data_IF_318919945892
#
_entry.id   IF_318919945892
#
_cell.length_a   1.000
_cell.length_b   1.000
_cell.length_c   1.000
_cell.angle_alpha   90.00
_cell.angle_beta   90.00
_cell.angle_gamma   90.00
#
_symmetry.space_group_name_H-M   'P 1'
#
loop_
_entity.id
_entity.type
_entity.pdbx_description
1 polymer ?
#
# COMPACT_ATOMS: atom_id res chain seq x y z
N UNK A 1 48.11 33.08 -69.98
CA UNK A 1 47.15 31.99 -69.37
C UNK A 1 47.24 31.78 -68.06
N UNK A 2 46.21 31.91 -67.20
CA UNK A 2 45.99 31.79 -65.76
C UNK A 2 45.79 30.63 -65.66
N UNK A 3 46.72 29.44 -64.70
CA UNK A 3 46.09 28.68 -64.17
C UNK A 3 45.38 28.38 -63.07
N UNK A 4 44.00 27.69 -62.79
CA UNK A 4 42.68 28.13 -62.03
C UNK A 4 42.53 26.51 -61.49
N UNK A 5 43.34 26.35 -60.61
CA UNK A 5 42.90 25.31 -59.71
C UNK A 5 41.77 25.21 -58.99
N UNK A 6 41.18 24.43 -59.59
CA UNK A 6 39.48 23.52 -58.84
C UNK A 6 39.80 22.77 -57.76
N UNK A 7 39.57 23.23 -56.65
CA UNK A 7 39.73 22.24 -55.10
C UNK A 7 38.34 22.03 -54.80
N UNK A 8 38.66 20.73 -55.02
CA UNK A 8 36.88 19.67 -54.63
C UNK A 8 36.89 19.41 -53.19
N UNK A 9 35.93 20.44 -52.54
CA UNK A 9 35.69 20.16 -50.91
C UNK A 9 34.82 18.45 -50.91
N UNK A 10 35.09 17.32 -50.70
CA UNK A 10 34.58 16.64 -50.04
C UNK A 10 33.38 17.06 -48.73
N UNK A 11 32.31 16.79 -49.12
CA UNK A 11 31.71 17.24 -47.82
C UNK A 11 30.98 15.94 -47.37
N UNK A 12 31.71 15.41 -46.26
CA UNK A 12 31.42 14.26 -45.92
C UNK A 12 29.73 14.39 -45.27
N UNK A 13 28.95 14.16 -45.86
CA UNK A 13 27.55 13.74 -45.06
C UNK A 13 27.31 12.79 -43.89
N UNK A 14 27.61 12.88 -42.61
CA UNK A 14 27.30 12.01 -42.07
C UNK A 14 25.85 12.15 -41.91
N UNK A 15 25.64 10.77 -42.43
CA UNK A 15 24.08 10.33 -42.00
C UNK A 15 23.62 9.61 -40.85
N UNK A 16 23.02 10.65 -40.21
CA UNK A 16 22.59 10.32 -38.57
C UNK A 16 21.14 10.08 -39.03
N UNK A 17 21.10 8.35 -39.07
CA UNK A 17 20.70 7.56 -38.81
C UNK A 17 19.84 7.65 -37.68
N UNK A 18 18.48 8.20 -37.57
CA UNK A 18 18.06 7.71 -35.99
C UNK A 18 17.51 6.49 -35.69
N UNK A 19 17.92 5.87 -34.57
CA UNK A 19 18.08 5.17 -34.04
C UNK A 19 16.40 4.99 -33.47
N UNK A 20 15.70 4.44 -34.61
CA UNK A 20 13.82 4.53 -34.16
C UNK A 20 13.75 2.96 -32.88
N UNK A 21 14.00 3.43 -31.93
CA UNK A 21 13.38 2.23 -30.81
C UNK A 21 12.01 2.60 -31.13
N UNK A 22 11.83 1.13 -31.88
CA UNK A 22 10.42 1.35 -31.43
C UNK A 22 10.27 0.16 -30.27
N UNK A 23 9.62 1.10 -28.94
CA UNK A 23 9.31 0.97 -27.85
C UNK A 23 8.07 -0.37 -28.46
N UNK A 24 8.60 -1.19 -28.51
CA UNK A 24 7.43 -2.51 -28.31
C UNK A 24 6.69 -2.30 -27.20
N UNK A 25 5.80 -2.26 -27.65
CA UNK A 25 4.41 -1.94 -26.37
C UNK A 25 4.75 -3.15 -25.17
N UNK A 26 5.20 -2.65 -24.19
CA UNK A 26 5.59 -3.94 -22.84
C UNK A 26 4.37 -4.37 -22.43
N UNK A 27 3.85 -5.25 -22.90
CA UNK A 27 2.87 -5.95 -22.27
C UNK A 27 2.94 -5.26 -20.58
N UNK A 28 2.09 -5.43 -19.76
CA UNK A 28 2.19 -5.06 -18.31
C UNK A 28 2.56 -6.44 -17.86
N UNK A 29 3.51 -5.96 -16.56
CA UNK A 29 3.59 -7.53 -16.23
C UNK A 29 2.98 -8.06 -15.08
N UNK A 30 2.46 -9.31 -15.58
CA UNK A 30 1.27 -10.09 -14.25
C UNK A 30 1.45 -9.95 -12.91
N UNK A 31 2.80 -9.58 -12.46
CA UNK A 31 2.69 -9.39 -11.28
C UNK A 31 4.14 -7.81 -11.11
N UNK A 32 3.69 -7.04 -10.10
CA UNK A 32 4.53 -5.90 -10.14
C UNK A 32 4.92 -5.79 -8.73
N UNK A 33 6.21 -5.69 -8.41
CA UNK A 33 6.92 -5.47 -7.15
C UNK A 33 7.65 -3.99 -6.90
N UNK A 34 7.38 -3.84 -5.98
CA UNK A 34 7.45 -2.32 -5.04
C UNK A 34 8.38 -2.75 -3.97
N UNK A 35 9.30 -1.83 -3.93
CA UNK A 35 10.36 -1.86 -2.55
C UNK A 35 10.24 -0.77 -1.60
N UNK A 36 10.35 -0.65 -0.94
CA UNK A 36 10.55 0.59 0.30
C UNK A 36 11.95 0.41 1.35
N UNK A 37 13.00 0.88 1.07
CA UNK A 37 14.00 0.63 1.72
C UNK A 37 14.01 1.62 3.01
N UNK A 38 14.11 1.19 4.28
CA UNK A 38 14.58 1.98 5.79
C UNK A 38 15.40 1.53 6.28
N UNK A 39 16.08 2.37 7.29
CA UNK A 39 16.99 2.08 7.78
C UNK A 39 17.82 0.49 7.83
N UNK A 40 16.77 -0.15 8.38
CA UNK A 40 17.45 -2.03 9.03
C UNK A 40 16.95 -2.79 7.94
N UNK A 41 15.59 -2.22 7.24
CA UNK A 41 14.98 -3.15 6.79
C UNK A 41 14.31 -3.01 5.32
N UNK A 42 14.21 -3.84 4.25
CA UNK A 42 13.59 -3.48 2.53
C UNK A 42 12.29 -4.52 2.76
N UNK A 43 11.20 -3.47 2.73
CA UNK A 43 9.68 -4.14 2.61
C UNK A 43 10.02 -4.04 1.07
N UNK A 44 9.18 -5.37 0.82
CA UNK A 44 8.85 -5.78 -0.76
C UNK A 44 7.19 -6.03 -0.57
N UNK A 45 6.61 -5.45 -1.73
CA UNK A 45 5.05 -5.41 -1.44
C UNK A 45 5.07 -5.80 -3.37
N UNK A 46 3.90 -6.13 -3.40
CA UNK A 46 3.70 -6.61 -5.21
C UNK A 46 1.71 -7.10 -4.93
N UNK A 47 1.71 -6.59 -6.17
CA UNK A 47 0.39 -7.35 -6.76
C UNK A 47 0.26 -8.75 -7.60
N UNK A 48 -0.29 -9.06 -8.00
CA UNK A 48 -0.69 -10.09 -9.37
C UNK A 48 -1.47 -10.37 -9.67
N UNK A 49 -1.85 -10.67 -11.66
CA UNK A 49 -2.88 -11.12 -12.10
C UNK A 49 -2.96 -12.92 -12.12
N UNK A 50 -1.78 -13.22 -11.26
CA UNK A 50 -1.78 -15.05 -11.21
C UNK A 50 -3.03 -15.46 -10.31
N UNK A 51 -3.83 -16.35 -11.48
CA UNK A 51 -5.19 -16.54 -10.13
C UNK A 51 -5.00 -17.55 -9.26
N UNK A 52 -4.11 -18.64 -9.31
CA UNK A 52 -3.97 -19.82 -8.48
C UNK A 52 -2.89 -20.09 -8.36
N UNK A 53 -2.18 -19.19 -7.38
CA UNK A 53 -0.46 -19.46 -6.66
C UNK A 53 -0.90 -20.21 -5.95
N UNK A 54 0.58 -21.62 -5.99
CA UNK A 54 0.83 -22.22 -5.42
C UNK A 54 1.92 -22.46 -4.71
N UNK A 55 2.67 -21.19 -4.90
CA UNK A 55 4.10 -20.53 -4.13
C UNK A 55 4.19 -19.42 -4.39
N UNK A 56 5.11 -18.62 -3.74
CA UNK A 56 5.95 -17.48 -4.01
C UNK A 56 7.55 -17.63 -3.35
N UNK A 57 7.94 -16.90 -4.56
CA UNK A 57 9.82 -16.95 -3.88
C UNK A 57 10.31 -15.68 -3.99
N UNK A 58 11.40 -15.04 -3.29
CA UNK A 58 11.75 -13.80 -2.79
C UNK A 58 13.11 -14.13 -3.70
N UNK A 59 13.94 -13.74 -4.82
CA UNK A 59 15.21 -13.26 -5.22
C UNK A 59 15.61 -12.39 -4.69
N UNK A 60 17.31 -12.46 -4.16
CA UNK A 60 17.73 -11.25 -4.14
C UNK A 60 19.17 -11.42 -4.74
N UNK A 61 20.21 -10.27 -5.08
CA UNK A 61 21.06 -10.12 -5.84
C UNK A 61 21.65 -8.85 -5.84
N UNK A 62 23.34 -9.13 -5.60
CA UNK A 62 24.10 -7.86 -5.95
C UNK A 62 24.51 -7.24 -6.70
N UNK A 63 23.75 -7.98 -7.94
CA UNK A 63 23.22 -7.44 -9.20
C UNK A 63 22.30 -7.44 -10.17
N UNK A 64 21.96 -6.78 -11.10
CA UNK A 64 20.72 -6.78 -11.63
C UNK A 64 20.67 -8.05 -12.47
N UNK A 65 21.48 -9.09 -12.75
CA UNK A 65 21.47 -10.19 -13.26
C UNK A 65 20.63 -11.19 -12.54
N UNK A 66 19.52 -11.60 -12.88
CA UNK A 66 18.45 -12.82 -11.93
C UNK A 66 19.40 -13.93 -12.28
N UNK A 67 19.87 -14.31 -12.95
CA UNK A 67 21.06 -15.78 -13.07
C UNK A 67 21.78 -15.45 -11.78
N UNK A 68 21.95 -14.40 -11.22
CA UNK A 68 22.85 -14.47 -10.17
C UNK A 68 22.31 -14.49 -8.67
N UNK A 69 21.22 -13.92 -8.93
CA UNK A 69 19.80 -13.59 -7.37
C UNK A 69 19.80 -15.56 -6.61
N UNK A 70 20.07 -15.28 -5.28
CA UNK A 70 19.83 -16.51 -4.52
C UNK A 70 18.36 -16.36 -4.10
N UNK A 71 18.01 -17.28 -3.94
CA UNK A 71 16.15 -17.68 -3.17
C UNK A 71 16.69 -17.31 -1.51
N UNK A 72 16.21 -16.49 -0.71
CA UNK A 72 16.16 -15.48 -0.05
C UNK A 72 14.58 -15.72 1.05
N UNK A 73 13.65 -16.37 0.56
CA UNK A 73 12.42 -16.39 1.18
C UNK A 73 11.54 -17.47 -0.26
N UNK A 74 10.71 -18.27 0.92
CA UNK A 74 9.38 -19.15 -0.03
C UNK A 74 8.44 -18.32 0.80
N UNK A 75 7.29 -18.12 0.44
CA UNK A 75 6.13 -17.32 1.17
C UNK A 75 5.05 -17.91 0.78
N UNK A 76 3.83 -17.86 1.48
CA UNK A 76 2.58 -18.25 1.38
C UNK A 76 1.85 -17.69 0.37
N UNK A 77 0.90 -18.45 -0.47
CA UNK A 77 0.27 -17.98 -1.79
C UNK A 77 -0.73 -16.54 -1.50
N UNK A 78 -0.92 -16.28 -0.08
CA UNK A 78 -1.77 -15.01 -0.24
C UNK A 78 -0.90 -14.13 0.86
N UNK A 79 0.05 -14.30 0.73
CA UNK A 79 1.27 -13.14 0.74
C UNK A 79 1.36 -11.99 0.15
N UNK A 80 0.93 -10.87 0.17
CA UNK A 80 1.52 -10.20 -1.10
C UNK A 80 2.56 -8.98 -0.08
N UNK A 81 3.12 -9.04 0.84
CA UNK A 81 4.30 -8.34 1.41
C UNK A 81 5.32 -9.33 2.36
N UNK A 82 6.51 -8.84 2.24
CA UNK A 82 7.68 -9.53 2.60
C UNK A 82 8.68 -8.33 2.95
N UNK A 83 9.46 -9.11 4.23
CA UNK A 83 10.74 -7.97 5.08
C UNK A 83 12.34 -9.29 4.76
N UNK A 84 13.01 -8.17 4.17
CA UNK A 84 14.20 -8.68 4.25
C UNK A 84 14.84 -7.51 5.52
N UNK A 85 15.79 -7.68 6.06
CA UNK A 85 17.04 -7.05 7.26
C UNK A 85 17.62 -7.96 7.38
N UNK A 86 18.20 -8.98 6.28
CA UNK A 86 19.65 -10.14 6.55
C UNK A 86 19.92 -9.35 5.21
N UNK A 87 20.75 -8.11 5.27
CA UNK A 87 21.74 -7.31 4.32
C UNK A 87 22.60 -6.13 4.83
N UNK A 88 23.87 -6.15 4.31
CA UNK A 88 24.90 -5.45 4.47
C UNK A 88 23.93 -3.83 4.33
N UNK A 89 23.96 -3.15 4.73
CA UNK A 89 23.05 -1.84 5.32
C UNK A 89 23.57 -0.56 3.75
N UNK A 90 24.63 -0.50 3.47
CA UNK A 90 25.36 0.04 2.69
C UNK A 90 25.75 -0.46 1.04
N UNK A 91 25.25 -1.35 1.10
CA UNK A 91 25.42 -2.43 -0.12
C UNK A 91 23.85 -2.49 -0.77
N UNK A 92 23.60 -2.47 -2.34
CA UNK A 92 23.07 -2.43 -3.06
C UNK A 92 22.41 -3.60 -2.83
N UNK A 93 20.97 -3.59 -3.90
CA UNK A 93 20.57 -5.08 -3.87
C UNK A 93 19.24 -5.00 -4.67
N UNK A 94 19.32 -6.16 -5.84
CA UNK A 94 18.17 -6.02 -6.29
C UNK A 94 17.97 -7.39 -6.31
N UNK A 95 15.96 -7.17 -6.10
CA UNK A 95 15.09 -8.09 -5.79
C UNK A 95 13.87 -8.58 -7.06
N UNK A 96 13.59 -9.70 -7.34
CA UNK A 96 12.70 -10.45 -8.30
C UNK A 96 11.59 -11.44 -7.03
N UNK A 97 10.67 -11.40 -7.45
CA UNK A 97 9.55 -12.43 -6.84
C UNK A 97 8.93 -13.53 -8.11
N UNK A 98 9.16 -14.95 -8.11
CA UNK A 98 8.87 -15.50 -8.67
C UNK A 98 7.46 -16.07 -8.15
N UNK A 99 6.22 -15.90 -8.60
CA UNK A 99 4.82 -16.38 -8.61
C UNK A 99 4.86 -17.55 -9.09
N UNK A 100 4.53 -18.95 -8.56
CA UNK A 100 4.13 -19.90 -8.99
C UNK A 100 2.92 -20.61 -9.33
N UNK A 101 2.25 -21.24 -10.20
CA UNK A 101 0.69 -21.12 -10.42
C UNK A 101 1.05 -22.67 -9.89
N UNK A 102 -0.42 -23.08 -9.80
CA UNK A 102 -0.68 -24.31 -9.51
C UNK A 102 -0.92 -25.27 -10.53
N UNK A 103 -0.22 -24.83 -11.61
CA UNK A 103 -0.14 -25.90 -12.93
C UNK A 103 1.88 -25.79 -12.83
N UNK A 104 2.43 -25.28 -12.06
CA UNK A 104 3.65 -24.93 -11.88
C UNK A 104 4.01 -23.85 -13.10
N UNK A 105 3.63 -23.40 -13.49
CA UNK A 105 4.42 -22.14 -14.27
C UNK A 105 4.67 -20.92 -13.44
N UNK A 106 6.00 -20.17 -14.16
CA UNK A 106 6.29 -19.78 -13.49
C UNK A 106 6.70 -18.21 -13.80
N UNK A 107 6.49 -16.94 -13.04
CA UNK A 107 5.57 -15.90 -13.30
C UNK A 107 6.76 -14.94 -12.64
N UNK A 108 7.73 -14.35 -13.04
CA UNK A 108 8.72 -13.43 -12.83
C UNK A 108 8.06 -11.83 -12.96
N UNK A 109 8.56 -11.13 -11.33
CA UNK A 109 8.00 -10.04 -11.51
C UNK A 109 9.12 -8.81 -12.17
N UNK A 110 8.63 -7.66 -12.33
CA UNK A 110 9.57 -6.52 -12.32
C UNK A 110 10.82 -6.78 -11.76
N UNK A 111 12.04 -6.14 -12.34
CA UNK A 111 12.98 -5.64 -11.15
C UNK A 111 12.78 -4.96 -10.60
N UNK A 112 13.51 -4.87 -9.12
CA UNK A 112 13.32 -3.98 -7.86
C UNK A 112 14.49 -3.75 -6.92
N UNK A 113 15.15 -2.46 -7.32
CA UNK A 113 15.77 -2.25 -6.50
C UNK A 113 16.52 -1.60 -5.95
N UNK A 114 17.06 -1.15 -4.67
CA UNK A 114 17.64 -0.50 -3.55
C UNK A 114 18.39 1.02 -3.68
N UNK A 115 18.83 1.01 -5.09
CA UNK A 115 18.86 2.15 -5.54
C UNK A 115 17.98 2.93 -6.13
N UNK A 116 18.05 4.42 -5.53
CA UNK A 116 17.25 5.35 -5.91
C UNK A 116 16.73 5.51 -6.59
N UNK A 117 17.75 6.06 -7.41
CA UNK A 117 17.29 6.29 -9.08
C UNK A 117 16.97 4.81 -10.04
N UNK A 118 16.61 3.93 -9.67
CA UNK A 118 16.03 2.91 -10.49
C UNK A 118 14.38 2.29 -9.92
N UNK A 119 14.19 3.57 -8.67
CA UNK A 119 13.03 3.55 -8.21
C UNK A 119 11.85 4.13 -8.93
N UNK A 120 12.60 5.10 -9.35
CA UNK A 120 11.42 6.09 -9.85
C UNK A 120 10.76 5.54 -11.24
N UNK A 121 11.23 4.78 -12.23
CA UNK A 121 10.37 4.52 -13.48
C UNK A 121 9.09 3.49 -13.29
N UNK A 122 8.07 3.76 -13.93
CA UNK A 122 6.94 2.81 -13.96
C UNK A 122 7.04 1.89 -14.81
N UNK A 123 6.43 1.00 -13.93
CA UNK A 123 6.08 -0.92 -14.08
C UNK A 123 5.18 -0.94 -15.03
N UNK A 124 4.14 0.26 -15.27
CA UNK A 124 3.36 -0.12 -16.13
C UNK A 124 2.98 0.96 -17.46
N UNK A 125 2.01 0.58 -18.35
CA UNK A 125 1.97 1.36 -19.61
C UNK A 125 2.14 2.92 -19.08
N UNK A 126 2.28 3.72 -20.18
CA UNK A 126 2.78 5.24 -19.75
C UNK A 126 1.07 5.86 -19.28
N UNK A 127 0.50 5.10 -20.20
CA UNK A 127 -0.82 5.49 -20.40
C UNK A 127 -1.93 5.16 -19.04
N UNK A 128 -1.76 4.26 -18.38
CA UNK A 128 -2.59 3.99 -17.16
C UNK A 128 -1.86 5.35 -16.01
N UNK A 129 -0.29 4.97 -16.00
CA UNK A 129 0.68 5.65 -14.98
C UNK A 129 -0.05 7.15 -15.26
N UNK A 130 0.35 8.03 -16.25
CA UNK A 130 -0.15 8.99 -16.51
C UNK A 130 -1.77 9.59 -16.35
N UNK A 131 -2.75 8.73 -15.36
CA UNK A 131 -4.10 8.49 -15.00
C UNK A 131 -3.88 8.86 -13.27
N UNK A 132 -3.04 8.19 -13.06
CA UNK A 132 -2.46 8.28 -11.85
C UNK A 132 -1.98 9.76 -10.87
N UNK A 133 -2.91 10.49 -10.43
CA UNK A 133 -2.34 11.81 -10.45
C UNK A 133 -3.27 12.44 -9.16
N UNK A 134 -3.24 13.46 -8.58
CA UNK A 134 -3.31 13.77 -7.17
C UNK A 134 -4.56 14.76 -7.86
N UNK A 135 -6.03 13.90 -6.87
CA UNK A 135 -7.25 14.64 -7.18
C UNK A 135 -7.94 13.69 -7.97
N UNK A 136 -7.74 12.33 -9.06
CA UNK A 136 -7.85 11.49 -9.53
C UNK A 136 -9.00 10.89 -9.41
N UNK A 137 -10.43 10.81 -9.66
CA UNK A 137 -11.12 9.95 -9.28
C UNK A 137 -11.44 8.60 -10.38
N UNK A 138 -11.61 7.72 -10.02
CA UNK A 138 -11.70 6.14 -10.83
C UNK A 138 -13.36 5.45 -10.24
N UNK A 139 -13.65 5.00 -11.77
CA UNK A 139 -14.93 4.69 -11.40
C UNK A 139 -15.85 3.69 -12.14
N UNK A 140 -16.19 2.18 -11.54
CA UNK A 140 -16.16 1.65 -12.60
C UNK A 140 -14.92 0.80 -13.39
N UNK A 141 -13.80 0.99 -13.19
CA UNK A 141 -12.40 0.27 -13.29
C UNK A 141 -11.45 -0.17 -12.21
N UNK A 142 -10.31 -0.65 -13.28
CA UNK A 142 -9.30 -1.03 -12.55
C UNK A 142 -8.30 -0.41 -12.78
N UNK A 143 -7.55 0.74 -12.20
CA UNK A 143 -6.15 1.01 -12.62
C UNK A 143 -4.85 0.73 -12.50
N UNK A 144 -4.11 0.72 -13.19
CA UNK A 144 -2.46 0.29 -12.77
C UNK A 144 -1.56 1.54 -12.50
N UNK A 145 -1.41 1.90 -11.49
CA UNK A 145 -0.64 3.09 -10.96
C UNK A 145 0.98 2.78 -11.67
N UNK A 146 1.68 1.56 -11.69
CA UNK A 146 2.76 0.92 -12.31
C UNK A 146 4.19 1.58 -10.61
N UNK A 147 3.70 1.65 -10.02
CA UNK A 147 4.69 1.50 -9.46
C UNK A 147 4.88 3.43 -9.02
N UNK A 148 3.97 4.49 -9.66
CA UNK A 148 4.48 5.90 -9.94
C UNK A 148 4.25 6.52 -8.09
N UNK A 149 4.90 7.59 -7.94
CA UNK A 149 4.92 8.38 -6.86
C UNK A 149 3.65 9.81 -7.17
N UNK A 150 2.64 9.44 -6.05
CA UNK A 150 1.60 10.56 -6.13
C UNK A 150 1.77 11.53 -5.44
N UNK A 151 1.61 12.49 -4.73
CA UNK A 151 0.93 13.53 -3.58
C UNK A 151 0.33 14.60 -4.26
N UNK A 152 -0.57 15.06 -2.98
CA UNK A 152 -0.84 16.51 -2.79
C UNK A 152 0.17 17.60 -2.04
N UNK A 153 -0.56 17.83 -1.14
CA UNK A 153 0.45 18.87 0.36
C UNK A 153 -0.48 17.86 1.34
N UNK A 154 -0.16 17.71 2.78
CA UNK A 154 0.01 17.11 3.71
C UNK A 154 -0.19 18.87 4.68
N UNK A 155 -1.07 19.18 4.89
CA UNK A 155 -1.14 20.15 6.29
C UNK A 155 -1.70 20.17 7.52
N UNK A 156 -0.38 19.35 8.21
CA UNK A 156 -0.53 18.97 9.51
C UNK A 156 -2.03 18.18 9.65
N UNK A 157 -2.65 18.26 10.64
CA UNK A 157 -3.74 17.90 11.68
C UNK A 157 -4.94 19.01 11.16
N UNK A 158 -4.35 19.25 10.38
CA UNK A 158 -5.73 20.15 9.45
C UNK A 158 -7.02 19.14 9.44
N UNK A 159 -8.21 19.71 9.45
CA UNK A 159 -9.56 18.57 9.16
C UNK A 159 -9.82 18.90 7.67
N UNK A 160 -10.10 17.94 6.77
CA UNK A 160 -10.94 18.11 5.52
C UNK A 160 -10.06 18.54 4.55
N UNK A 161 -8.89 17.92 4.59
CA UNK A 161 -7.84 17.81 3.46
C UNK A 161 -8.35 16.97 2.06
N UNK A 162 -8.60 17.33 1.01
CA UNK A 162 -8.93 16.61 -0.04
C UNK A 162 -8.00 14.92 -0.12
N UNK A 163 -8.95 13.91 -0.82
CA UNK A 163 -8.14 13.09 -1.04
C UNK A 163 -6.97 12.81 -2.11
N UNK A 164 -6.21 11.93 -1.80
CA UNK A 164 -4.99 12.01 -2.86
C UNK A 164 -5.73 11.11 -4.02
N UNK A 165 -6.47 9.76 -4.03
CA UNK A 165 -6.94 9.19 -5.03
C UNK A 165 -8.85 9.52 -4.39
N UNK A 166 -9.67 9.30 -5.24
CA UNK A 166 -10.99 8.93 -5.33
C UNK A 166 -11.32 7.69 -5.81
N UNK A 167 -12.10 6.98 -5.15
CA UNK A 167 -12.50 5.18 -6.04
C UNK A 167 -14.23 5.45 -5.64
N UNK A 168 -14.64 5.01 -6.82
CA UNK A 168 -16.30 4.61 -6.71
C UNK A 168 -16.29 3.63 -7.73
N UNK A 169 -16.72 1.97 -6.32
CA UNK A 169 -16.74 1.05 -7.16
C UNK A 169 -15.59 0.61 -8.28
N UNK A 170 -14.58 0.70 -8.18
CA UNK A 170 -13.08 0.73 -8.55
C UNK A 170 -11.97 0.06 -7.71
N UNK A 171 -10.79 -0.21 -8.43
CA UNK A 171 -9.60 -0.47 -8.20
C UNK A 171 -8.66 0.28 -8.27
N UNK A 172 -7.79 0.59 -7.38
CA UNK A 172 -6.25 0.90 -7.44
C UNK A 172 -5.04 -0.46 -7.11
N UNK A 173 -4.35 0.03 -7.98
CA UNK A 173 -3.17 -1.17 -7.40
C UNK A 173 -1.86 -0.26 -8.14
N UNK A 174 -0.47 -0.70 -7.45
CA UNK A 174 0.64 -0.49 -7.55
C UNK A 174 1.13 1.20 -7.17
N UNK A 175 0.63 1.55 -6.46
CA UNK A 175 0.64 3.09 -6.20
C UNK A 175 1.43 3.49 -5.12
N UNK A 176 2.53 4.60 -4.78
CA UNK A 176 3.13 5.29 -3.99
C UNK A 176 2.43 6.59 -3.66
N UNK A 177 2.01 7.18 -2.73
CA UNK A 177 1.48 8.12 -1.84
C UNK A 177 2.63 8.54 -0.94
N UNK A 178 3.49 9.96 -1.73
CA UNK A 178 4.38 10.48 -0.90
C UNK A 178 4.32 10.65 0.40
N UNK A 179 5.52 10.87 1.26
CA UNK A 179 5.46 11.45 2.11
C UNK A 179 4.67 12.83 2.75
N UNK A 180 5.33 13.85 2.12
CA UNK A 180 5.13 15.32 1.73
C UNK A 180 3.67 15.45 1.53
N UNK A 181 2.78 14.56 0.90
CA UNK A 181 1.97 14.64 -0.39
C UNK A 181 0.39 13.44 0.45
N UNK A 182 0.43 13.02 1.57
CA UNK A 182 -0.44 12.18 1.74
C UNK A 182 -1.85 12.83 2.34
N UNK A 183 -1.87 13.68 2.19
CA UNK A 183 -3.36 14.72 2.21
C UNK A 183 -4.58 13.52 3.04
N UNK A 184 -5.37 13.72 2.72
CA UNK A 184 -6.57 12.50 3.39
C UNK A 184 -6.39 11.52 2.65
N UNK A 185 -5.28 10.69 2.15
CA UNK A 185 -4.93 9.12 1.19
C UNK A 185 -5.93 9.04 0.48
N UNK A 186 -6.32 7.80 0.59
CA UNK A 186 -7.26 7.39 -0.66
C UNK A 186 -9.19 7.10 -0.20
N UNK A 187 -9.91 7.65 -0.64
CA UNK A 187 -11.09 7.42 -0.47
C UNK A 187 -11.95 6.41 -1.51
N UNK A 188 -12.72 5.12 -0.81
CA UNK A 188 -13.35 4.61 -0.98
C UNK A 188 -15.13 5.14 -0.91
N UNK A 189 -15.63 5.86 -2.09
CA UNK A 189 -16.69 6.94 -2.09
C UNK A 189 -17.58 6.34 -2.00
N UNK A 190 -18.07 5.62 -3.24
CA UNK A 190 -19.00 4.73 -3.50
C UNK A 190 -18.82 3.23 -3.68
N UNK A 191 -19.67 2.40 -3.72
CA UNK A 191 -19.55 0.99 -3.91
C UNK A 191 -18.37 0.40 -3.61
N UNK A 192 -17.85 -0.61 -3.86
CA UNK A 192 -16.82 -1.83 -3.55
C UNK A 192 -15.39 -1.01 -4.17
N UNK A 193 -14.68 -0.80 -3.48
CA UNK A 193 -13.56 -0.50 -3.93
C UNK A 193 -11.85 -1.63 -3.25
N UNK A 194 -11.23 -1.79 -4.21
CA UNK A 194 -10.07 -2.33 -4.04
C UNK A 194 -8.69 -1.11 -4.06
N UNK A 195 -7.82 -1.01 -3.01
CA UNK A 195 -6.38 -0.80 -2.52
C UNK A 195 -5.30 -2.07 -2.93
N UNK A 196 -4.68 -2.25 -3.72
CA UNK A 196 -3.73 -3.31 -3.89
C UNK A 196 -1.98 -2.57 -4.18
N UNK A 197 -1.53 -3.40 -3.21
CA UNK A 197 -0.10 -3.14 -3.20
C UNK A 197 -0.06 -1.29 -3.81
N UNK A 198 -0.79 -0.59 -2.44
CA UNK A 198 -0.37 0.74 -2.29
C UNK A 198 0.62 1.03 -1.13
N UNK A 199 1.91 1.98 -1.07
CA UNK A 199 2.60 2.22 -0.22
C UNK A 199 2.52 4.17 0.04
N UNK A 200 1.69 3.73 1.23
CA UNK A 200 2.07 5.19 1.97
C UNK A 200 3.48 5.18 2.68
N UNK A 201 4.20 6.20 2.12
CA UNK A 201 5.36 7.01 2.75
C UNK A 201 5.57 7.22 4.08
N UNK A 202 4.76 8.53 3.99
CA UNK A 202 3.73 8.67 5.26
C UNK A 202 2.49 9.13 5.41
N UNK A 203 2.00 8.99 6.17
CA UNK A 203 0.74 9.06 6.44
C UNK A 203 0.21 10.87 7.13
N UNK A 204 -0.69 11.78 6.43
CA UNK A 204 -1.08 12.66 6.77
C UNK A 204 -2.08 12.65 7.69
N UNK A 205 -3.40 12.44 6.86
CA UNK A 205 -4.37 12.51 8.08
C UNK A 205 -4.98 10.93 7.91
N UNK A 206 -5.51 10.28 7.26
CA UNK A 206 -5.82 9.40 6.94
C UNK A 206 -5.05 8.02 5.45
N UNK A 207 -4.69 7.20 5.71
CA UNK A 207 -4.10 6.49 4.55
C UNK A 207 -4.99 5.99 3.62
N UNK A 208 -6.22 5.26 4.31
CA UNK A 208 -7.91 5.58 3.43
C UNK A 208 -8.80 5.51 4.21
N UNK A 209 -9.86 6.13 3.79
CA UNK A 209 -11.24 6.15 4.26
C UNK A 209 -12.64 5.31 3.53
N UNK A 210 -12.87 4.74 4.55
CA UNK A 210 -14.09 3.93 3.62
C UNK A 210 -15.56 4.73 3.88
N UNK A 211 -16.19 5.34 2.55
CA UNK A 211 -17.12 5.66 2.19
C UNK A 211 -18.06 5.43 2.01
N UNK A 212 -17.55 4.13 1.24
CA UNK A 212 -18.66 3.10 0.30
C UNK A 212 -18.64 2.06 1.16
N UNK A 213 -18.88 0.69 0.35
CA UNK A 213 -19.74 -0.18 0.58
C UNK A 213 -18.93 -1.45 1.26
N UNK A 214 -17.83 -1.65 0.33
CA UNK A 214 -16.56 -2.43 0.87
C UNK A 214 -15.78 -1.90 0.50
N UNK A 215 -14.31 -1.57 1.21
CA UNK A 215 -13.16 -1.31 1.11
C UNK A 215 -12.40 -2.30 1.72
N UNK A 216 -11.98 -2.95 0.06
CA UNK A 216 -10.60 -4.04 0.42
C UNK A 216 -9.06 -3.26 0.64
N UNK A 217 -8.16 -3.35 1.71
CA UNK A 217 -6.84 -3.32 0.88
C UNK A 217 -5.89 -4.91 1.40
N UNK A 218 -5.58 -4.72 -0.06
CA UNK A 218 -4.82 -6.22 -0.73
C UNK A 218 -3.09 -6.00 -0.35
N UNK A 219 -2.55 -6.51 0.37
CA UNK A 219 -0.90 -6.07 0.55
C UNK A 219 -0.46 -4.62 0.86
N UNK A 220 0.20 -4.14 0.45
CA UNK A 220 0.76 -2.74 0.30
C UNK A 220 1.50 -2.67 2.08
N UNK A 221 2.01 -1.15 2.02
CA UNK A 221 2.64 -0.92 3.40
C UNK A 221 2.48 0.50 3.97
N UNK A 222 2.19 0.77 5.00
CA UNK A 222 2.03 2.31 5.39
C UNK A 222 3.06 2.69 6.27
N UNK A 223 3.43 3.51 6.28
CA UNK A 223 4.22 4.07 7.38
C UNK A 223 3.92 5.91 8.30
N UNK A 224 4.16 5.34 9.55
CA UNK A 224 3.66 6.99 10.20
C UNK A 224 4.87 7.29 11.24
N UNK A 225 5.11 8.76 11.61
CA UNK A 225 5.79 8.85 12.17
C UNK A 225 5.29 10.13 14.29
N UNK A 226 5.75 9.71 14.80
CA UNK A 226 5.07 10.53 15.79
C UNK A 226 5.10 12.17 15.59
N UNK A 227 6.04 12.50 14.88
CA UNK A 227 6.59 14.29 14.59
C UNK A 227 6.31 14.17 12.76
N UNK A 228 5.63 13.80 11.79
CA UNK A 228 5.59 13.38 10.62
C UNK A 228 5.06 14.54 10.42
N UNK A 229 4.61 14.33 8.87
CA UNK A 229 3.65 15.73 8.44
C UNK A 229 2.41 16.14 8.50
N UNK A 230 1.46 15.07 9.07
CA UNK A 230 0.22 15.28 9.69
C UNK A 230 0.20 15.39 10.85
N UNK A 231 1.05 15.52 11.69
CA UNK A 231 1.44 16.05 13.26
C UNK A 231 1.27 14.18 14.07
N UNK A 232 0.36 14.28 14.80
CA UNK A 232 0.16 13.01 15.89
C UNK A 232 -0.58 12.08 15.09
N UNK A 233 -0.15 10.90 15.09
CA UNK A 233 -0.38 9.72 14.52
C UNK A 233 -2.02 9.56 14.96
N UNK A 234 -2.80 9.30 14.31
CA UNK A 234 -4.45 8.63 14.75
C UNK A 234 -5.08 8.18 14.27
N UNK A 235 -5.38 7.83 13.48
CA UNK A 235 -5.60 6.41 12.38
C UNK A 235 -5.74 6.30 11.15
N UNK A 236 -4.81 4.99 10.59
CA UNK A 236 -5.00 4.97 9.04
C UNK A 236 -5.93 4.23 8.29
N UNK A 237 -6.82 3.21 8.74
CA UNK A 237 -7.95 3.24 8.22
C UNK A 237 -9.10 4.39 8.80
N UNK A 238 -10.14 4.72 7.88
CA UNK A 238 -11.17 5.44 8.82
C UNK A 238 -12.40 4.78 8.06
N UNK A 239 -13.17 5.06 8.48
CA UNK A 239 -14.85 4.06 8.22
C UNK A 239 -16.44 4.65 8.40
N UNK A 240 -16.30 5.69 7.47
CA UNK A 240 -17.82 6.65 7.93
C UNK A 240 -18.95 6.08 7.43
N UNK A 241 -19.08 5.45 6.62
CA UNK A 241 -20.22 4.79 5.68
C UNK A 241 -21.20 3.53 6.68
N UNK A 242 -22.55 3.85 6.39
CA UNK A 242 -23.22 2.80 7.51
C UNK A 242 -23.44 1.20 6.72
N UNK A 243 -23.38 0.09 7.15
CA UNK A 243 -23.60 -1.10 6.73
C UNK A 243 -22.53 -1.71 5.67
N UNK A 244 -21.58 -1.00 5.97
CA UNK A 244 -20.13 -1.35 5.26
C UNK A 244 -18.84 -2.20 5.87
N UNK A 245 -18.21 -2.42 5.04
CA UNK A 245 -16.98 -3.51 5.59
C UNK A 245 -15.25 -3.01 4.97
N UNK A 246 -14.55 -2.71 5.92
CA UNK A 246 -13.16 -2.43 5.57
C UNK A 246 -12.77 -3.72 5.88
N UNK A 247 -12.00 -4.53 4.49
CA UNK A 247 -11.20 -5.71 4.61
C UNK A 247 -9.79 -5.27 4.29
N UNK A 248 -8.84 -6.33 5.44
CA UNK A 248 -7.36 -5.92 5.21
C UNK A 248 -6.98 -7.43 4.84
N UNK A 249 -6.00 -7.54 4.15
CA UNK A 249 -5.79 -8.83 3.80
C UNK A 249 -4.29 -8.99 2.69
N UNK A 250 -3.77 -10.19 2.46
CA UNK A 250 -2.05 -9.80 2.22
C UNK A 250 -1.03 -9.41 2.57
N UNK A 251 -1.12 -9.12 4.09
CA UNK A 251 -0.10 -8.89 4.80
C UNK A 251 0.43 -7.39 4.88
N UNK A 252 -0.86 -6.93 4.35
CA UNK A 252 -0.97 -5.10 4.72
C UNK A 252 0.35 -4.83 6.37
N UNK A 253 1.33 -3.93 6.09
CA UNK A 253 1.90 -3.86 7.33
C UNK A 253 2.38 -2.66 7.31
N UNK A 254 2.21 -2.07 8.35
CA UNK A 254 2.05 -1.22 9.28
C UNK A 254 3.80 -0.85 9.79
N UNK A 255 4.21 0.21 10.18
CA UNK A 255 5.70 0.75 10.45
C UNK A 255 5.47 1.72 10.87
N UNK A 256 6.46 2.47 11.73
CA UNK A 256 6.98 3.37 12.23
C UNK A 256 6.13 3.40 13.53
N UNK A 257 5.58 4.85 14.12
CA UNK A 257 4.54 4.90 14.66
C UNK A 257 2.87 5.39 14.61
N UNK A 258 2.56 4.69 15.35
CA UNK A 258 1.09 5.08 14.56
C UNK A 258 -0.44 4.77 15.54
N UNK A 259 -1.54 5.80 15.42
CA UNK A 259 -2.44 6.15 16.54
C UNK A 259 -3.35 4.37 16.39
N UNK A 260 -4.39 4.35 15.51
CA UNK A 260 -4.85 2.68 15.47
C UNK A 260 -5.01 2.70 14.01
N UNK A 261 -5.04 1.24 13.94
CA UNK A 261 -4.91 0.61 12.65
C UNK A 261 -6.67 1.10 11.85
N UNK A 262 -7.81 1.04 12.51
CA UNK A 262 -8.55 1.06 11.89
C UNK A 262 -10.27 1.62 12.99
N UNK A 263 -10.88 2.30 12.28
CA UNK A 263 -11.74 2.98 13.43
C UNK A 263 -12.93 3.15 12.72
N UNK A 264 -14.15 2.62 13.33
CA UNK A 264 -15.57 3.44 13.01
C UNK A 264 -15.71 4.42 13.61
N UNK A 265 -16.30 5.28 12.98
CA UNK A 265 -16.33 6.84 13.35
C UNK A 265 -17.40 7.21 14.40
N UNK A 266 -16.44 7.70 15.57
CA UNK A 266 -16.80 7.80 16.70
C UNK A 266 -18.13 9.07 17.04
N UNK A 267 -18.16 10.15 16.23
CA UNK A 267 -18.98 11.19 16.43
C UNK A 267 -19.52 11.68 14.63
N UNK A 268 -19.25 11.06 13.55
CA UNK A 268 -19.69 11.54 12.32
C UNK A 268 -21.49 12.23 12.70
N UNK A 269 -21.80 12.96 11.92
CA UNK A 269 -22.86 13.73 11.48
C UNK A 269 -24.28 13.04 12.07
N UNK A 270 -24.34 12.15 11.10
CA UNK A 270 -25.13 11.32 11.31
C UNK A 270 -24.80 9.61 11.42
N UNK A 271 -24.19 10.15 12.68
CA UNK A 271 -23.41 8.70 13.04
C UNK A 271 -24.35 7.32 13.29
N UNK A 272 -24.01 6.46 13.24
CA UNK A 272 -24.71 4.56 13.40
C UNK A 272 -23.81 3.71 13.24
N UNK A 273 -24.58 2.75 12.39
CA UNK A 273 -23.77 1.51 12.00
C UNK A 273 -25.01 0.43 11.93
N UNK A 274 -23.96 -0.54 11.16
CA UNK A 274 -23.17 -1.37 11.94
C UNK A 274 -22.02 -0.88 10.80
N UNK A 275 -20.85 -1.18 11.21
CA UNK A 275 -19.23 -1.01 10.92
C UNK A 275 -18.65 -2.31 11.05
N UNK A 276 -18.41 -2.87 10.01
CA UNK A 276 -17.51 -3.93 9.56
C UNK A 276 -16.28 -3.74 9.48
N UNK A 277 -15.11 -4.78 9.97
CA UNK A 277 -13.64 -4.70 10.12
C UNK A 277 -13.37 -6.19 9.83
N UNK A 278 -12.71 -7.00 8.58
CA UNK A 278 -12.72 -8.21 8.63
C UNK A 278 -10.63 -7.91 8.20
N UNK A 279 -10.04 -8.43 9.32
CA UNK A 279 -8.34 -8.70 9.49
C UNK A 279 -8.31 -10.36 8.96
N UNK A 280 -7.56 -10.59 8.27
CA UNK A 280 -7.52 -12.49 7.58
C UNK A 280 -5.60 -12.26 7.30
N UNK A 281 -4.76 -11.14 7.92
CA UNK A 281 -3.61 -11.08 7.60
C UNK A 281 -2.53 -9.32 7.26
N UNK A 282 -2.02 -9.14 8.93
CA UNK A 282 -1.58 -7.69 9.00
C UNK A 282 -0.68 -7.89 9.66
N UNK A 283 0.50 -7.16 9.28
CA UNK A 283 1.31 -7.33 10.14
C UNK A 283 1.53 -5.72 10.84
N UNK A 284 1.95 -5.50 12.02
CA UNK A 284 2.58 -4.22 12.64
C UNK A 284 3.84 -4.39 12.84
N UNK A 285 4.86 -3.58 12.11
CA UNK A 285 5.93 -3.46 12.03
C UNK A 285 6.83 -2.22 12.59
N UNK A 286 6.15 -1.75 13.71
CA UNK A 286 6.22 -0.39 14.92
C UNK A 286 5.48 -0.39 15.74
N UNK A 287 5.40 0.38 16.39
CA UNK A 287 4.75 1.25 17.94
C UNK A 287 3.16 1.38 17.09
N UNK A 288 1.87 0.90 18.05
CA UNK A 288 0.72 1.40 17.74
C UNK A 288 0.08 1.76 18.83
N UNK A 289 -1.06 2.33 18.84
CA UNK A 289 -1.97 2.60 19.95
C UNK A 289 -3.18 1.70 20.56
N UNK A 290 -4.14 1.14 19.01
CA UNK A 290 -4.46 0.32 19.04
C UNK A 290 -4.84 -0.36 17.93
N UNK A 291 -5.36 -1.63 17.82
CA UNK A 291 -5.73 -2.30 17.04
C UNK A 291 -7.22 -1.59 15.80
N UNK A 292 -8.41 -1.99 16.62
CA UNK A 292 -9.40 -2.04 16.30
C UNK A 292 -10.87 -1.11 16.61
N UNK A 293 -11.44 -0.12 16.91
CA UNK A 293 -11.92 0.64 18.21
C UNK A 293 -13.48 0.72 16.94
N UNK A 294 -14.54 -0.61 17.85
CA UNK A 294 -15.76 -0.63 17.34
C UNK A 294 -16.71 0.40 18.30
N UNK A 295 -17.82 0.40 17.59
CA UNK A 295 -19.04 1.41 17.95
C UNK A 295 -19.65 0.37 18.67
N UNK A 296 -19.71 -0.56 19.86
CA UNK A 296 -20.84 -1.52 20.58
C UNK A 296 -21.95 -1.21 20.63
N UNK A 297 -22.49 -0.03 21.03
CA UNK A 297 -23.77 0.20 20.66
C UNK A 297 -24.38 0.62 18.94
N UNK A 298 -23.35 0.67 18.25
CA UNK A 298 -24.23 0.50 16.62
C UNK A 298 -23.34 -0.69 16.51
N UNK A 299 -23.70 -1.97 17.15
CA UNK A 299 -23.65 -3.14 16.12
C UNK A 299 -22.35 -3.46 15.35
N UNK A 300 -21.47 -2.78 15.92
CA UNK A 300 -19.94 -2.75 14.47
C UNK A 300 -19.27 -4.27 15.30
N UNK A 301 -18.74 -4.73 13.59
CA UNK A 301 -18.34 -6.19 14.52
C UNK A 301 -16.41 -5.79 13.65
N UNK A 302 -15.55 -6.54 14.93
CA UNK A 302 -14.61 -6.37 14.16
C UNK A 302 -14.34 -7.43 14.21
N UNK A 303 -13.59 -8.40 13.24
CA UNK A 303 -13.43 -10.14 13.18
C UNK A 303 -11.56 -10.12 12.64
N UNK A 304 -10.87 -10.61 13.57
CA UNK A 304 -9.56 -10.68 13.30
C UNK A 304 -8.65 -11.46 13.60
N UNK A 305 -7.94 -12.22 12.21
CA UNK A 305 -7.21 -13.43 12.10
C UNK A 305 -5.72 -12.86 12.01
N UNK A 306 -4.73 -13.59 11.60
CA UNK A 306 -3.48 -13.68 11.75
C UNK A 306 -2.83 -12.48 11.82
N UNK A 307 -3.33 -11.78 13.14
CA UNK A 307 -2.33 -10.35 13.29
C UNK A 307 -0.78 -10.43 13.79
N UNK A 308 -0.36 -10.18 13.20
CA UNK A 308 1.74 -10.07 13.92
C UNK A 308 1.74 -8.84 14.04
N UNK A 309 1.95 -8.64 15.32
CA UNK A 309 2.69 -6.90 16.30
C UNK A 309 4.35 -7.92 16.99
N UNK A 310 4.75 -6.68 16.24
CA UNK A 310 6.19 -6.07 17.00
C UNK A 310 5.95 -6.10 18.67
N UNK A 311 7.07 -7.00 19.30
CA UNK A 311 6.99 -6.56 20.71
C UNK A 311 5.64 -6.79 21.16
N UNK A 312 4.79 -7.75 20.42
CA UNK A 312 2.95 -8.16 21.29
C UNK A 312 3.32 -8.47 22.61
N UNK A 313 2.82 -7.76 23.60
CA UNK A 313 2.24 -8.83 24.91
C UNK A 313 0.72 -8.70 24.92
N UNK A 314 -0.49 -9.19 25.57
CA UNK A 314 -1.59 -9.34 26.01
C UNK A 314 -1.85 -7.62 26.54
N UNK A 315 -2.04 -6.59 25.72
CA UNK A 315 -2.88 -5.48 26.33
C UNK A 315 -1.88 -4.15 25.63
N UNK A 316 -0.50 -5.21 24.94
CA UNK A 316 0.31 -3.75 24.70
C UNK A 316 0.87 -4.49 23.58
N UNK A 317 -0.07 -3.67 22.23
CA UNK A 317 -1.03 -2.57 22.53
C UNK A 317 -2.80 -3.51 22.50
N UNK A 318 -3.39 -2.90 22.94
CA UNK A 318 -5.19 -3.34 22.75
C UNK A 318 -5.23 -3.27 21.55
N UNK A 319 -5.94 -4.90 21.35
CA UNK A 319 -6.09 -5.14 20.22
C UNK A 319 -7.38 -4.71 19.15
N UNK A 320 -9.34 -4.95 20.25
CA UNK A 320 -9.66 -4.71 19.66
C UNK A 320 -11.00 -4.08 20.99
N UNK A 321 -11.01 -2.41 20.76
CA UNK A 321 -11.43 -1.79 22.13
C UNK A 321 -12.93 -1.69 21.65
N UNK A 322 -14.18 -1.63 23.08
CA UNK A 322 -15.15 -0.96 22.36
C UNK A 322 -15.34 0.57 22.86
N UNK A 323 -16.24 1.31 21.91
CA UNK A 323 -16.51 2.50 22.04
C UNK A 323 -18.23 2.77 22.40
N UNK A 324 -18.96 3.63 22.91
CA UNK A 324 -19.90 4.37 22.52
C UNK A 324 -19.71 5.00 21.53
N UNK A 325 -20.16 4.96 20.43
CA UNK A 325 -20.51 5.80 19.49
C UNK A 325 -21.83 7.04 19.56
N UNK A 326 -21.65 8.60 19.32
CA UNK A 326 -22.39 9.47 19.42
C UNK A 326 -22.55 10.01 17.56
N UNK A 327 -23.61 11.25 17.75
CA UNK A 327 -24.38 11.65 16.77
C UNK A 327 -23.22 12.91 17.17
N UNK A 328 -22.69 13.64 15.88
CA UNK A 328 -21.91 14.94 16.52
C UNK A 328 -22.48 15.91 16.84
N UNK A 329 -21.94 16.34 17.91
CA UNK A 329 -22.69 17.35 18.95
C UNK A 329 -23.34 17.11 19.79
N UNK A 330 -24.17 15.86 19.59
CA UNK A 330 -24.66 15.14 20.72
C UNK A 330 -23.79 14.26 22.11
N UNK A 331 -22.76 15.07 22.19
CA UNK A 331 -21.87 13.91 23.11
C UNK A 331 -20.33 13.89 22.96
N UNK A 332 -19.96 12.94 23.64
CA UNK A 332 -18.15 12.52 23.17
C UNK A 332 -18.47 10.94 22.98
N UNK A 333 -17.71 10.73 21.70
CA UNK A 333 -17.36 8.99 21.56
C UNK A 333 -16.74 8.50 23.26
N UNK A 334 -17.08 8.10 23.94
CA UNK A 334 -16.66 7.50 24.68
C UNK A 334 -15.73 5.84 24.67
N UNK A 335 -14.71 5.95 25.19
CA UNK A 335 -13.71 4.63 24.87
C UNK A 335 -13.97 3.68 26.21
N UNK A 336 -14.33 2.19 25.82
CA UNK A 336 -14.43 1.59 27.16
C UNK A 336 -13.19 0.71 27.57
N UNK A 337 -13.07 -0.25 27.11
CA UNK A 337 -11.64 -1.16 27.36
C UNK A 337 -11.64 -1.84 26.45
N UNK A 338 -10.43 -3.16 26.28
CA UNK A 338 -10.35 -3.80 25.41
C UNK A 338 -11.21 -5.21 25.20
N UNK A 339 -11.69 -5.80 24.57
CA UNK A 339 -12.62 -7.10 24.56
C UNK A 339 -11.75 -8.58 23.25
N UNK A 340 -12.27 -9.42 23.82
CA UNK A 340 -11.73 -10.73 23.51
C UNK A 340 -12.80 -11.36 23.28
N UNK A 341 -13.48 -12.37 21.80
CA UNK A 341 -14.23 -13.25 21.89
C UNK A 341 -16.04 -12.90 21.87
N UNK A 342 -16.43 -11.37 21.87
CA UNK A 342 -17.65 -10.68 22.07
C UNK A 342 -18.37 -10.39 20.85
N UNK A 343 -19.44 -10.00 20.86
CA UNK A 343 -20.24 -9.92 19.70
C UNK A 343 -19.81 -9.02 18.86
N UNK A 344 -18.96 -7.94 19.36
CA UNK A 344 -18.84 -6.93 18.08
C UNK A 344 -17.12 -6.80 18.37
N UNK A 345 -16.22 -7.73 19.03
CA UNK A 345 -15.16 -8.24 18.82
C UNK A 345 -14.35 -9.74 18.86
N UNK A 346 -14.96 -10.12 17.73
CA UNK A 346 -14.49 -11.76 17.37
C UNK A 346 -13.13 -11.69 17.25
N UNK A 347 -12.15 -11.84 17.90
CA UNK A 347 -10.88 -12.18 17.74
C UNK A 347 -10.66 -12.75 19.10
N UNK A 348 -9.96 -13.98 19.21
CA UNK A 348 -9.21 -14.77 20.40
C UNK A 348 -7.76 -14.66 20.87
N UNK A 349 -6.93 -14.67 21.40
CA UNK A 349 -5.51 -14.25 21.52
C UNK A 349 -5.11 -15.09 20.69
N UNK A 350 -5.24 -16.30 20.28
CA UNK A 350 -4.60 -16.78 18.99
C UNK A 350 -4.64 -16.07 17.82
N UNK A 351 -5.27 -15.25 17.29
CA UNK A 351 -5.57 -14.45 16.35
C UNK A 351 -4.59 -13.71 16.46
N UNK A 352 -3.49 -13.07 17.43
CA UNK A 352 -2.75 -12.46 17.61
C UNK A 352 -1.15 -12.76 17.94
N UNK A 353 -0.64 -12.79 17.23
CA UNK A 353 0.82 -13.12 17.53
C UNK A 353 2.51 -12.42 17.50
N UNK A 354 3.32 -12.20 18.68
CA UNK A 354 4.33 -11.46 18.26
C UNK A 354 4.78 -11.69 16.56
N UNK A 355 5.43 -10.45 15.92
CA UNK A 355 6.01 -10.67 14.86
C UNK A 355 7.56 -11.63 14.88
#
# INVERSE_FOLDING_TARGET
MNLLRSSIKAVSCALLLPLSLSVAAQSEPNTTLMLTKKANTTYLSWSTEVKTVARQEIYRSTSSVLEQAERIAVLDPYQQVAQDSSFEPEQDYWYWLKVIDADGQEHISNLSATIPALSIQPFATIANASRCKAGATFENETIDCGGITVGSSCASDAEGQKPVITLKNATVKNLRISASGGADGIHCSSGNCTIENVVWEDICEDAATNNGKTMTVKGGMAFNSANGPGGKPDKVFQQNSKNSTTVLTGNFTLTGENGKLWRSCGDCTDNGGPRYLTISGVTINGKIGSIAGVNSNYKDVATIRNLKIKDYAAGKPPVCEHYTGVKKGQGKSVKDKEYWNSASCNVSKSDVTKL
#
